data_IF_370973622208
#
_entry.id   IF_370973622208
#
_cell.length_a   1.000
_cell.length_b   1.000
_cell.length_c   1.000
_cell.angle_alpha   90.00
_cell.angle_beta   90.00
_cell.angle_gamma   90.00
#
_symmetry.space_group_name_H-M   'P 1'
#
loop_
_entity.id
_entity.type
_entity.pdbx_description
1 polymer ?
#
# COMPACT_ATOMS: atom_id res chain seq x y z
N UNK A 1 2.19 32.96 -59.72
CA UNK A 1 2.93 33.10 -57.90
C UNK A 1 2.14 32.99 -57.49
N UNK A 2 0.24 32.34 -57.16
CA UNK A 2 -0.55 32.56 -56.26
C UNK A 2 -0.26 30.82 -55.60
N UNK A 3 -0.98 29.95 -56.37
CA UNK A 3 -1.02 28.57 -56.60
C UNK A 3 0.29 27.84 -55.09
N UNK A 4 1.36 28.43 -55.20
CA UNK A 4 2.36 27.72 -53.76
C UNK A 4 2.04 28.26 -53.05
N UNK A 5 1.60 29.75 -52.67
CA UNK A 5 1.03 30.35 -51.25
C UNK A 5 -0.20 29.93 -50.44
N UNK A 6 -1.00 29.51 -51.83
CA UNK A 6 -2.29 28.61 -51.17
C UNK A 6 -1.85 27.06 -51.03
N UNK A 7 -0.75 26.59 -51.49
CA UNK A 7 -0.82 25.63 -50.63
C UNK A 7 0.15 25.48 -49.65
N UNK A 8 1.12 26.38 -49.26
CA UNK A 8 1.83 26.68 -48.03
C UNK A 8 1.12 26.96 -47.04
N UNK A 9 -0.18 28.04 -47.21
CA UNK A 9 -0.86 28.19 -46.17
C UNK A 9 -2.25 26.59 -46.01
N UNK A 10 -2.62 26.04 -46.57
CA UNK A 10 -2.98 24.55 -46.28
C UNK A 10 -2.51 23.94 -45.33
N UNK A 11 -1.07 23.70 -45.85
CA UNK A 11 0.08 22.70 -45.44
C UNK A 11 -0.18 22.99 -43.72
N UNK A 12 0.27 24.19 -43.75
CA UNK A 12 0.35 24.82 -42.38
C UNK A 12 -1.16 24.75 -41.15
N UNK A 13 -2.31 25.11 -42.30
CA UNK A 13 -3.70 25.10 -41.32
C UNK A 13 -3.36 23.24 -40.69
N UNK A 14 -3.02 21.96 -41.95
CA UNK A 14 -3.20 20.93 -41.65
C UNK A 14 -2.23 20.47 -40.32
N UNK A 15 -0.89 20.89 -40.61
CA UNK A 15 0.05 20.68 -39.52
C UNK A 15 -0.42 21.25 -38.02
N UNK A 16 -0.93 22.40 -38.31
CA UNK A 16 -1.76 23.21 -36.69
C UNK A 16 -2.78 21.82 -36.21
N UNK A 17 -3.44 22.19 -37.12
CA UNK A 17 -4.83 20.82 -36.90
C UNK A 17 -4.30 19.19 -36.25
N UNK A 18 -2.97 19.08 -36.92
CA UNK A 18 -2.70 17.64 -36.54
C UNK A 18 -2.08 18.03 -35.07
N UNK A 19 -0.80 18.48 -35.13
CA UNK A 19 -0.25 19.31 -33.49
C UNK A 19 -1.63 19.60 -32.24
N UNK A 20 -2.65 20.29 -32.56
CA UNK A 20 -3.82 20.05 -31.34
C UNK A 20 -4.58 19.06 -31.38
N UNK A 21 -4.69 18.32 -32.48
CA UNK A 21 -5.17 16.47 -32.37
C UNK A 21 -4.22 15.67 -31.10
N UNK A 22 -2.97 15.82 -32.09
CA UNK A 22 -2.14 15.57 -30.52
C UNK A 22 -1.73 15.47 -29.35
N UNK A 23 -2.15 16.85 -29.18
CA UNK A 23 -1.88 17.70 -27.94
C UNK A 23 -3.48 16.96 -26.91
N UNK A 24 -4.63 16.83 -27.86
CA UNK A 24 -5.56 16.66 -26.83
C UNK A 24 -5.62 14.85 -26.98
N UNK A 25 -5.17 14.64 -27.67
CA UNK A 25 -4.48 12.92 -27.39
C UNK A 25 -3.75 12.24 -26.28
N UNK A 26 -2.53 13.41 -26.16
CA UNK A 26 -1.86 13.12 -25.34
C UNK A 26 -2.44 13.12 -23.58
N UNK A 27 -3.09 14.44 -23.58
CA UNK A 27 -4.21 14.83 -22.42
C UNK A 27 -4.45 13.70 -22.20
N UNK A 28 -5.40 13.51 -22.93
CA UNK A 28 -6.74 11.78 -23.05
C UNK A 28 -5.61 10.72 -22.33
N UNK A 29 -4.51 10.35 -23.00
CA UNK A 29 -4.15 9.30 -23.31
C UNK A 29 -3.47 9.31 -21.49
N UNK A 30 -2.26 11.02 -20.92
CA UNK A 30 -2.12 10.88 -19.64
C UNK A 30 -3.52 10.77 -18.69
N UNK A 31 -4.48 11.24 -19.00
CA UNK A 31 -5.53 11.12 -18.03
C UNK A 31 -5.87 9.59 -17.82
N UNK A 32 -6.18 9.18 -18.73
CA UNK A 32 -6.42 7.57 -18.58
C UNK A 32 -5.58 6.95 -18.38
N UNK A 33 -4.05 6.77 -18.53
CA UNK A 33 -2.72 6.24 -17.45
C UNK A 33 -3.43 6.57 -16.27
N UNK A 34 -3.44 7.75 -15.83
CA UNK A 34 -3.06 8.33 -14.48
C UNK A 34 -4.72 7.64 -13.70
N UNK A 35 -5.86 7.42 -14.62
CA UNK A 35 -7.02 6.64 -13.52
C UNK A 35 -6.56 5.44 -13.52
N UNK A 36 -5.95 4.73 -14.61
CA UNK A 36 -6.09 2.72 -14.35
C UNK A 36 -4.72 2.80 -13.61
N UNK A 37 -3.55 3.34 -13.24
CA UNK A 37 -2.85 3.57 -12.46
C UNK A 37 -3.52 4.21 -11.20
N UNK A 38 -4.23 4.86 -10.22
CA UNK A 38 -5.15 4.73 -9.55
C UNK A 38 -5.52 3.63 -8.99
N UNK A 39 -7.11 3.18 -10.03
CA UNK A 39 -7.24 2.03 -9.78
C UNK A 39 -6.57 0.84 -9.68
N UNK A 40 -5.41 0.58 -9.95
CA UNK A 40 -4.64 -0.30 -9.85
C UNK A 40 -4.03 -0.27 -8.57
N UNK A 41 -3.91 0.57 -7.88
CA UNK A 41 -3.43 1.28 -6.34
C UNK A 41 -4.45 0.66 -5.79
N UNK A 42 -5.25 1.28 -5.74
CA UNK A 42 -6.57 0.62 -5.04
C UNK A 42 -6.84 -0.64 -4.81
N UNK A 43 -6.53 -1.62 -5.86
CA UNK A 43 -6.79 -2.65 -5.87
C UNK A 43 -5.53 -3.06 -4.62
N UNK A 44 -4.29 -2.90 -5.24
CA UNK A 44 -3.10 -3.37 -4.54
C UNK A 44 -3.01 -2.79 -2.72
N UNK A 45 -3.78 -1.88 -2.32
CA UNK A 45 -4.12 -1.66 -0.95
C UNK A 45 -5.39 -2.55 -0.65
N UNK A 46 -6.28 -2.35 -1.37
CA UNK A 46 -7.26 -3.69 -0.38
C UNK A 46 -7.11 -4.92 -0.16
N UNK A 47 -5.98 -5.22 -1.05
CA UNK A 47 -5.10 -6.74 -0.76
C UNK A 47 -4.49 -6.84 0.52
N UNK A 48 -3.86 -5.78 0.74
CA UNK A 48 -2.87 -5.25 1.65
C UNK A 48 -3.99 -5.49 3.14
N UNK A 49 -5.50 -4.99 2.97
CA UNK A 49 -6.40 -4.83 4.17
C UNK A 49 -6.87 -6.30 4.42
N UNK A 50 -7.00 -7.04 3.36
CA UNK A 50 -7.18 -8.70 3.72
C UNK A 50 -6.12 -9.19 4.35
N UNK A 51 -5.18 -9.61 3.78
CA UNK A 51 -4.04 -9.85 4.70
C UNK A 51 -4.08 -9.20 6.00
N UNK A 52 -3.69 -7.78 6.45
CA UNK A 52 -4.52 -7.34 7.41
C UNK A 52 -5.26 -8.15 8.90
N UNK A 53 -6.30 -8.15 8.03
CA UNK A 53 -8.01 -8.61 9.10
C UNK A 53 -7.42 -10.51 9.23
N UNK A 54 -6.62 -10.58 8.32
CA UNK A 54 -6.33 -12.23 8.56
C UNK A 54 -5.26 -12.81 9.40
N UNK A 55 -4.41 -11.46 9.70
CA UNK A 55 -2.58 -11.67 10.57
C UNK A 55 -3.10 -10.74 12.44
N UNK A 56 -4.76 -9.96 11.72
CA UNK A 56 -4.81 -9.23 13.20
C UNK A 56 -5.49 -10.50 13.86
N UNK A 57 -6.37 -11.52 12.96
CA UNK A 57 -7.12 -12.71 13.84
C UNK A 57 -5.89 -13.57 14.25
N UNK A 58 -5.17 -13.61 13.22
CA UNK A 58 -4.01 -15.12 14.25
C UNK A 58 -3.55 -14.10 15.24
N UNK A 59 -3.13 -12.73 15.49
CA UNK A 59 -2.84 -12.35 16.35
C UNK A 59 -3.35 -11.80 17.97
N UNK A 60 -3.99 -11.67 17.48
CA UNK A 60 -5.78 -11.87 18.50
C UNK A 60 -5.69 -13.45 19.05
N UNK A 61 -5.62 -14.09 18.84
CA UNK A 61 -5.49 -15.86 19.16
C UNK A 61 -4.70 -15.40 20.47
N UNK A 62 -3.51 -14.97 20.80
CA UNK A 62 -2.67 -14.52 21.94
C UNK A 62 -2.67 -13.23 22.79
N UNK A 63 -2.79 -12.52 21.85
CA UNK A 63 -3.16 -10.94 22.31
C UNK A 63 -3.94 -10.85 22.87
N UNK A 64 -4.44 -9.96 23.77
CA UNK A 64 -5.01 -9.46 24.89
C UNK A 64 -5.85 -10.67 25.99
N UNK A 65 -5.36 -11.96 25.48
CA UNK A 65 -5.61 -13.11 26.67
C UNK A 65 -5.06 -12.84 28.10
N UNK A 66 -5.65 -13.73 28.51
CA UNK A 66 -5.31 -13.88 30.00
C UNK A 66 -4.33 -15.16 30.37
N UNK A 67 -4.15 -15.96 28.89
CA UNK A 67 -2.88 -17.16 29.10
C UNK A 67 -2.93 -17.57 27.73
N UNK A 68 -2.09 -18.09 27.07
CA UNK A 68 -2.12 -18.79 25.80
C UNK A 68 -2.54 -19.84 25.58
N UNK A 69 -3.91 -20.10 24.71
CA UNK A 69 -4.69 -21.21 24.46
C UNK A 69 -3.94 -22.42 24.48
N UNK A 70 -4.31 -23.67 24.61
CA UNK A 70 -3.86 -25.07 24.24
C UNK A 70 -3.79 -24.80 22.66
N UNK A 71 -2.95 -25.45 21.81
CA UNK A 71 -2.92 -25.81 20.81
C UNK A 71 -2.46 -24.83 19.75
N UNK A 72 -1.73 -23.41 19.88
CA UNK A 72 -1.77 -22.70 19.55
C UNK A 72 -0.35 -22.61 18.81
N UNK A 73 -0.12 -22.42 17.69
CA UNK A 73 1.25 -22.35 16.81
C UNK A 73 1.66 -21.19 16.72
N UNK A 74 2.75 -20.86 17.44
CA UNK A 74 3.32 -19.54 17.27
C UNK A 74 4.57 -19.30 15.95
N UNK A 75 4.15 -20.51 15.43
CA UNK A 75 5.12 -20.68 14.13
C UNK A 75 4.49 -19.77 13.02
N UNK A 76 3.21 -20.36 12.68
CA UNK A 76 1.97 -19.70 11.98
C UNK A 76 1.24 -18.45 12.01
N UNK A 77 1.58 -18.32 13.27
CA UNK A 77 1.23 -16.65 13.19
C UNK A 77 2.47 -15.68 13.46
N UNK A 78 3.66 -15.87 13.64
CA UNK A 78 4.73 -15.67 13.21
C UNK A 78 4.97 -15.16 11.54
N UNK A 79 5.07 -16.58 10.85
CA UNK A 79 4.85 -16.20 9.66
C UNK A 79 3.84 -15.01 8.75
N UNK A 80 2.12 -15.78 9.51
CA UNK A 80 1.39 -14.81 8.79
C UNK A 80 1.88 -13.22 8.93
N UNK A 81 2.64 -12.95 10.31
CA UNK A 81 2.86 -11.70 10.47
C UNK A 81 4.34 -11.31 9.86
N UNK A 82 4.99 -11.81 9.40
CA UNK A 82 6.16 -11.66 8.67
C UNK A 82 5.37 -11.37 7.17
N UNK A 83 4.95 -12.26 6.36
CA UNK A 83 4.09 -12.32 5.67
C UNK A 83 3.27 -10.90 5.10
N UNK A 84 2.45 -10.74 6.08
CA UNK A 84 2.09 -9.05 6.04
C UNK A 84 2.92 -8.24 5.99
N UNK A 85 4.29 -7.65 6.91
CA UNK A 85 5.38 -7.04 6.64
C UNK A 85 5.66 -6.79 5.38
N UNK A 86 6.19 -7.82 4.93
CA UNK A 86 6.84 -7.75 3.91
C UNK A 86 5.71 -7.03 2.52
N UNK A 87 4.35 -7.62 2.39
CA UNK A 87 3.29 -6.73 1.64
C UNK A 87 3.32 -5.57 1.94
N UNK A 88 3.18 -4.84 3.29
CA UNK A 88 3.50 -3.76 3.34
C UNK A 88 4.93 -2.84 2.59
N UNK A 89 5.75 -3.42 3.40
CA UNK A 89 6.96 -2.68 2.81
C UNK A 89 7.25 -2.66 1.37
N UNK A 90 6.87 -3.87 0.60
CA UNK A 90 7.12 -3.83 -0.83
C UNK A 90 6.05 -2.55 -1.27
N UNK A 91 5.43 -2.07 -0.22
CA UNK A 91 4.15 -0.67 -0.62
C UNK A 91 4.21 -0.07 -0.25
N UNK A 92 5.16 0.48 0.78
CA UNK A 92 5.78 1.90 1.13
C UNK A 92 6.95 2.36 0.44
N UNK A 93 7.26 2.04 -0.47
CA UNK A 93 8.39 1.84 -1.36
C UNK A 93 7.79 2.87 -2.65
N UNK A 94 6.49 2.00 -2.96
CA UNK A 94 5.25 3.13 -3.76
C UNK A 94 4.30 4.18 -3.25
N UNK A 95 4.74 4.68 -1.60
CA UNK A 95 4.06 5.98 -1.26
C UNK A 95 4.92 6.96 -1.56
N UNK A 96 3.96 8.04 -1.96
CA UNK A 96 5.26 9.32 -2.16
C UNK A 96 5.84 9.49 -0.76
N UNK A 97 7.21 10.09 -0.38
CA UNK A 97 7.99 10.11 0.53
C UNK A 97 7.08 11.13 1.42
N UNK A 98 6.43 12.28 1.27
CA UNK A 98 6.29 13.35 1.93
C UNK A 98 4.89 12.54 2.67
N UNK A 99 4.05 11.78 2.42
CA UNK A 99 2.83 10.87 2.94
C UNK A 99 3.16 10.07 4.08
N UNK A 100 4.78 9.81 4.10
CA UNK A 100 4.83 7.83 4.29
C UNK A 100 5.78 7.93 5.77
N UNK A 101 5.70 9.01 5.83
CA UNK A 101 6.59 9.60 7.30
C UNK A 101 6.00 8.17 8.60
N UNK A 102 4.83 8.66 9.00
CA UNK A 102 4.15 8.05 10.09
C UNK A 102 4.36 6.39 9.45
N UNK A 103 3.65 6.21 8.74
CA UNK A 103 3.94 4.74 7.60
C UNK A 103 5.33 4.19 8.20
N UNK A 104 6.21 4.77 8.13
CA UNK A 104 7.74 3.97 7.92
C UNK A 104 7.86 3.81 9.36
N UNK A 105 7.55 4.64 9.68
CA UNK A 105 7.95 4.70 11.65
C UNK A 105 7.07 3.54 12.09
N UNK A 106 5.85 3.10 11.73
CA UNK A 106 4.93 1.75 12.58
C UNK A 106 5.83 1.00 11.56
N UNK A 107 6.20 0.78 10.29
CA UNK A 107 6.86 -0.33 9.74
C UNK A 107 8.12 -0.94 10.26
N UNK A 108 8.92 -0.22 10.66
CA UNK A 108 9.92 0.04 11.53
C UNK A 108 9.48 -0.73 12.60
N UNK A 109 8.97 -0.31 13.46
CA UNK A 109 8.21 -0.92 14.37
C UNK A 109 7.79 -1.83 14.63
N UNK A 110 7.40 -2.12 13.80
CA UNK A 110 6.45 -3.73 13.45
C UNK A 110 6.95 -4.49 12.84
N UNK A 111 8.43 -4.22 12.53
CA UNK A 111 9.95 -5.29 12.14
C UNK A 111 10.96 -5.78 13.64
N UNK A 112 10.67 -4.28 14.20
CA UNK A 112 11.19 -4.71 15.49
C UNK A 112 10.33 -5.78 16.50
N UNK A 113 9.47 -5.33 17.03
CA UNK A 113 8.67 -6.05 17.48
C UNK A 113 8.04 -7.88 16.76
N UNK A 114 8.45 -7.95 15.62
CA UNK A 114 8.64 -9.11 14.92
C UNK A 114 9.97 -10.13 15.55
N UNK A 115 10.77 -9.26 15.07
CA UNK A 115 12.16 -9.59 15.73
C UNK A 115 12.06 -10.06 17.32
N UNK A 116 11.46 -9.67 17.78
CA UNK A 116 11.21 -9.45 19.57
C UNK A 116 10.73 -10.62 20.09
N UNK A 117 9.18 -10.97 19.13
CA UNK A 117 7.89 -12.39 19.04
C UNK A 117 8.77 -13.62 18.67
N UNK A 118 9.77 -12.94 17.92
CA UNK A 118 10.13 -14.58 17.06
C UNK A 118 11.15 -15.31 17.66
N UNK A 119 11.78 -14.67 18.74
CA UNK A 119 12.39 -15.42 19.82
C UNK A 119 11.92 -16.05 20.72
N UNK A 120 10.15 -15.60 21.33
CA UNK A 120 9.69 -16.20 22.50
C UNK A 120 9.40 -17.41 22.01
N UNK A 121 9.00 -18.23 23.41
CA UNK A 121 8.55 -19.18 23.16
C UNK A 121 7.62 -19.43 24.25
N UNK A 122 6.28 -20.61 23.86
CA UNK A 122 5.17 -20.63 24.62
C UNK A 122 5.40 -20.43 26.40
N UNK A 123 6.55 -20.35 26.98
CA UNK A 123 6.44 -20.79 28.28
C UNK A 123 7.41 -18.54 28.65
N UNK A 124 7.51 -18.42 27.74
CA UNK A 124 7.96 -16.71 27.67
C UNK A 124 6.75 -16.11 28.96
N UNK A 125 7.21 -15.59 30.03
CA UNK A 125 6.13 -14.92 30.72
C UNK A 125 5.63 -13.69 30.05
N UNK A 126 6.30 -12.93 29.40
CA UNK A 126 5.99 -11.78 28.49
C UNK A 126 5.76 -11.56 27.25
N UNK A 127 4.80 -12.92 26.76
CA UNK A 127 4.63 -13.09 25.13
C UNK A 127 3.36 -12.61 24.76
N UNK A 128 2.43 -12.77 25.66
CA UNK A 128 0.93 -12.34 25.79
C UNK A 128 1.01 -10.66 25.51
N UNK A 129 1.99 -9.69 26.45
CA UNK A 129 2.15 -9.08 26.27
C UNK A 129 3.19 -8.32 24.96
N UNK A 130 4.08 -8.99 24.55
CA UNK A 130 4.74 -8.46 23.37
C UNK A 130 3.75 -8.54 22.05
N UNK A 131 2.68 -9.92 22.41
CA UNK A 131 1.62 -10.01 21.12
C UNK A 131 0.71 -9.24 20.96
N UNK A 132 0.24 -8.51 22.37
CA UNK A 132 -0.75 -7.39 22.31
C UNK A 132 0.14 -5.90 21.96
N UNK A 133 1.50 -5.70 21.88
CA UNK A 133 2.05 -4.61 21.14
C UNK A 133 2.22 -5.14 19.39
N UNK A 134 2.12 -6.03 19.46
CA UNK A 134 2.10 -6.34 18.26
C UNK A 134 0.85 -5.78 17.38
N UNK A 135 0.15 -6.56 18.35
CA UNK A 135 -1.31 -6.32 17.74
C UNK A 135 -2.05 -5.30 17.39
N UNK A 136 -1.51 -3.98 18.55
CA UNK A 136 -1.88 -2.66 18.72
C UNK A 136 -0.59 -1.56 17.05
N UNK A 137 0.48 -2.29 16.86
CA UNK A 137 1.19 -1.86 16.16
C UNK A 137 0.28 -2.18 14.69
N UNK A 138 0.11 -3.21 13.99
CA UNK A 138 -0.39 -4.05 13.36
C UNK A 138 -2.00 -2.99 12.82
N UNK A 139 -2.84 -2.93 13.89
CA UNK A 139 -3.44 -1.89 13.74
C UNK A 139 -3.93 -0.17 13.64
N UNK A 140 -2.18 0.06 13.95
CA UNK A 140 -1.90 1.46 13.33
C UNK A 140 -1.25 1.50 12.09
N UNK A 141 -0.73 0.39 11.74
CA UNK A 141 -0.32 0.19 9.79
C UNK A 141 -1.51 -0.26 9.16
N UNK A 142 -2.72 -0.84 9.32
CA UNK A 142 -3.67 -0.92 8.80
C UNK A 142 -4.69 0.45 8.30
N UNK A 143 -4.70 1.05 9.46
CA UNK A 143 -5.64 2.55 9.63
C UNK A 143 -4.59 3.71 9.17
N UNK A 144 -3.14 3.40 8.93
CA UNK A 144 -2.53 4.33 8.29
C UNK A 144 -2.65 3.56 6.35
N UNK A 145 -2.66 3.01 6.00
CA UNK A 145 -2.99 2.45 4.80
C UNK A 145 -4.53 2.29 4.28
N UNK A 146 -4.98 2.27 4.86
CA UNK A 146 -6.68 2.72 4.58
C UNK A 146 -6.80 4.17 4.36
N UNK A 147 -6.00 5.51 5.24
CA UNK A 147 -6.50 6.52 5.20
C UNK A 147 -5.62 6.81 3.27
N UNK A 148 -3.94 6.23 2.85
CA UNK A 148 -3.68 6.38 1.68
C UNK A 148 -5.16 5.80 0.84
N UNK A 149 -5.45 4.94 0.74
CA UNK A 149 -6.68 4.27 0.00
C UNK A 149 -7.56 5.16 -0.20
N UNK A 150 -8.41 6.42 0.69
CA UNK A 150 -8.76 6.97 1.00
C UNK A 150 -8.85 8.43 0.23
N UNK A 151 -7.37 8.79 0.39
CA UNK A 151 -6.69 9.81 -0.53
C UNK A 151 -6.56 9.89 -2.32
N UNK A 152 -6.45 8.23 -2.27
CA UNK A 152 -6.52 7.92 -4.34
C UNK A 152 -7.94 8.35 -4.13
N UNK A 153 -8.99 7.46 -3.79
CA UNK A 153 -10.32 7.38 -4.09
C UNK A 153 -10.88 8.93 -4.10
N UNK A 154 -10.52 9.94 -3.15
CA UNK A 154 -10.86 11.15 -2.98
C UNK A 154 -9.91 12.72 -4.27
N UNK A 155 -9.51 11.77 -4.75
CA UNK A 155 -8.38 12.56 -5.99
C UNK A 155 -8.38 12.44 -7.14
#
# INVERSE_FOLDING_TARGET
MDWTIKLGVVSSVISIAGAVWSLFNVRIIRKTKKEIFSKFKVVKYSNINEKAKTTIYQVKKIALKNKIPKGINLFDINNSVNDYYEKIHEISNDIEKENSANLNNYISNLREKIMEVSKLNNNSSDLIEKYTQLYYIILQVDKEIDKFKQNIIEK
#
